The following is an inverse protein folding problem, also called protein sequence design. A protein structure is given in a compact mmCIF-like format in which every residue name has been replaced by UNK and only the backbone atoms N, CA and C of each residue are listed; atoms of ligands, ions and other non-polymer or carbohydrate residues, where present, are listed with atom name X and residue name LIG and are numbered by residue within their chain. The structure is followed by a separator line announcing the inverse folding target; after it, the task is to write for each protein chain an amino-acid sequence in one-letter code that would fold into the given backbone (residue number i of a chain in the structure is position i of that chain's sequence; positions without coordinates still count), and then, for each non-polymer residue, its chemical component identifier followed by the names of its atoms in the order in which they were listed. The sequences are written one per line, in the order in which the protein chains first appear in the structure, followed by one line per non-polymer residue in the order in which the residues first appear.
data_IF_898686539957
#
_entry.id   IF_898686539957
#
_cell.length_a   1.000
_cell.length_b   1.000
_cell.length_c   1.000
_cell.angle_alpha   90.00
_cell.angle_beta   90.00
_cell.angle_gamma   90.00
#
_symmetry.space_group_name_H-M   'P 1'
#
loop_
_entity.id
_entity.type
_entity.pdbx_description
1 polymer ?
#
# COMPACT_ATOMS: atom_id res chain seq x y z
N UNK A 1 23.48 -7.50 -7.06
CA UNK A 1 22.44 -7.95 -7.22
C UNK A 1 23.14 -9.48 -7.21
N UNK A 2 22.63 -10.20 -6.45
CA UNK A 2 23.13 -12.00 -7.04
C UNK A 2 21.70 -12.53 -7.39
N UNK A 3 21.51 -13.55 -8.07
CA UNK A 3 20.73 -14.23 -9.06
C UNK A 3 19.33 -14.02 -8.39
N UNK A 4 18.80 -14.63 -7.12
CA UNK A 4 17.86 -14.20 -6.56
C UNK A 4 17.22 -12.63 -6.05
N UNK A 5 18.07 -11.97 -5.81
CA UNK A 5 18.13 -10.45 -6.06
C UNK A 5 17.43 -10.07 -7.34
N UNK A 6 18.07 -10.26 -8.17
CA UNK A 6 17.87 -9.90 -9.92
C UNK A 6 16.35 -10.97 -10.27
N UNK A 7 15.85 -11.82 -10.01
CA UNK A 7 14.78 -12.21 -10.36
C UNK A 7 13.78 -12.07 -9.37
N UNK A 8 14.05 -11.59 -8.05
CA UNK A 8 12.86 -11.01 -7.27
C UNK A 8 12.38 -9.46 -7.87
N UNK A 9 13.34 -8.98 -7.92
CA UNK A 9 13.69 -7.44 -8.13
C UNK A 9 12.90 -7.78 -9.63
N UNK A 10 12.81 -8.53 -10.63
CA UNK A 10 12.09 -8.36 -12.08
C UNK A 10 10.83 -8.82 -11.44
N UNK A 11 10.31 -10.04 -11.14
CA UNK A 11 9.13 -10.40 -10.56
C UNK A 11 8.25 -9.01 -10.23
N UNK A 12 8.99 -8.70 -9.04
CA UNK A 12 8.40 -7.21 -8.53
C UNK A 12 8.01 -5.93 -9.86
N UNK A 13 8.75 -5.64 -10.96
CA UNK A 13 8.37 -4.94 -11.60
C UNK A 13 7.41 -5.18 -12.79
N UNK A 14 7.36 -6.88 -13.21
CA UNK A 14 6.53 -6.73 -13.64
C UNK A 14 4.93 -7.07 -13.31
N UNK A 15 4.91 -7.05 -11.69
CA UNK A 15 3.90 -6.92 -10.89
C UNK A 15 3.46 -5.58 -11.08
N UNK A 16 4.23 -4.73 -11.02
CA UNK A 16 3.82 -3.07 -11.26
C UNK A 16 3.53 -2.64 -12.16
N UNK A 17 3.87 -2.90 -13.24
CA UNK A 17 3.05 -2.77 -14.17
C UNK A 17 2.03 -3.49 -14.59
N UNK A 18 1.20 -3.77 -14.04
CA UNK A 18 -0.19 -4.73 -14.19
C UNK A 18 -1.09 -3.66 -13.56
N UNK A 19 -2.19 -3.41 -14.85
CA UNK A 19 -3.44 -2.07 -13.96
C UNK A 19 -3.88 -2.94 -13.13
N UNK A 20 -5.33 -2.23 -12.51
CA UNK A 20 -5.95 -3.28 -12.23
C UNK A 20 -7.08 -3.05 -13.04
N UNK A 21 -7.65 -4.25 -13.48
CA UNK A 21 -8.85 -4.74 -14.52
C UNK A 21 -10.38 -4.98 -13.72
N UNK A 22 -11.45 -4.23 -13.88
CA UNK A 22 -12.20 -4.35 -13.04
C UNK A 22 -13.44 -5.18 -14.10
N UNK A 23 -12.89 -5.63 -15.09
CA UNK A 23 -13.65 -7.25 -15.85
C UNK A 23 -12.97 -8.46 -15.76
N UNK A 24 -11.61 -8.40 -15.23
CA UNK A 24 -11.35 -9.39 -14.77
C UNK A 24 -11.54 -10.10 -13.64
N UNK A 25 -12.47 -11.68 -13.84
CA UNK A 25 -12.47 -12.11 -12.26
C UNK A 25 -11.32 -12.11 -11.18
N UNK A 26 -10.26 -12.34 -11.55
CA UNK A 26 -9.23 -12.53 -10.42
C UNK A 26 -8.85 -11.41 -9.56
N UNK A 27 -8.77 -10.12 -10.80
CA UNK A 27 -8.81 -9.07 -9.47
C UNK A 27 -10.20 -8.82 -9.08
N UNK A 28 -11.12 -8.50 -9.30
CA UNK A 28 -12.43 -8.74 -8.59
C UNK A 28 -12.53 -9.45 -7.61
N UNK A 29 -11.80 -10.95 -7.41
CA UNK A 29 -12.60 -12.17 -6.60
C UNK A 29 -11.06 -11.39 -5.45
N UNK A 30 -9.92 -11.04 -5.37
CA UNK A 30 -8.74 -9.92 -4.52
C UNK A 30 -9.52 -9.36 -4.09
N UNK A 31 -10.01 -8.27 -4.79
CA UNK A 31 -10.91 -7.18 -4.25
C UNK A 31 -11.99 -7.88 -3.24
N UNK A 32 -12.84 -8.84 -3.19
CA UNK A 32 -13.83 -9.37 -2.32
C UNK A 32 -13.19 -10.15 -1.14
N UNK A 33 -11.57 -10.79 -1.38
CA UNK A 33 -10.94 -11.19 -0.19
C UNK A 33 -10.80 -10.05 0.75
N UNK A 34 -9.89 -8.89 -0.37
CA UNK A 34 -9.72 -7.88 0.90
C UNK A 34 -10.82 -7.26 1.78
N UNK A 35 -12.40 -7.77 1.09
CA UNK A 35 -13.24 -7.42 2.11
C UNK A 35 -13.67 -8.15 3.16
N UNK A 36 -13.89 -9.72 2.71
CA UNK A 36 -13.54 -10.76 3.88
C UNK A 36 -12.78 -10.67 4.90
N UNK A 37 -11.81 -10.15 4.74
CA UNK A 37 -10.84 -10.25 5.56
C UNK A 37 -10.39 -8.34 6.83
N UNK A 38 -11.60 -7.71 5.70
CA UNK A 38 -11.51 -6.31 6.87
C UNK A 38 -12.66 -6.46 7.53
N UNK A 39 -14.04 -6.69 7.10
CA UNK A 39 -15.31 -7.49 7.81
C UNK A 39 -15.55 -8.94 7.89
N UNK A 40 -15.35 -9.34 8.68
CA UNK A 40 -15.13 -10.70 8.64
C UNK A 40 -16.84 -11.77 8.81
N UNK A 41 -17.81 -10.51 9.78
CA UNK A 41 -19.03 -10.58 10.06
C UNK A 41 -19.90 -9.94 9.21
N UNK A 42 -19.61 -9.34 8.04
CA UNK A 42 -20.47 -8.65 7.22
C UNK A 42 -20.19 -9.68 5.57
N UNK A 43 -21.64 -9.48 5.28
CA UNK A 43 -21.91 -10.00 3.87
C UNK A 43 -21.10 -9.12 2.91
N UNK A 44 -20.24 -9.83 1.80
CA UNK A 44 -19.39 -9.27 0.87
C UNK A 44 -20.86 -8.45 -0.27
N UNK A 45 -20.18 -7.09 -0.06
CA UNK A 45 -21.30 -5.95 -0.61
C UNK A 45 -21.02 -6.18 -2.29
N UNK A 46 -22.04 -5.29 -3.06
CA UNK A 46 -22.03 -5.06 -4.47
C UNK A 46 -20.58 -4.91 -4.76
N UNK A 47 -20.29 -4.52 -5.77
CA UNK A 47 -18.49 -4.07 -6.38
C UNK A 47 -18.62 -2.49 -6.60
N UNK A 48 -19.93 -1.91 -6.24
CA UNK A 48 -20.42 -0.46 -6.38
C UNK A 48 -21.10 -0.30 -5.05
N UNK A 49 -21.11 0.35 -4.17
CA UNK A 49 -21.98 0.61 -2.84
C UNK A 49 -20.91 1.39 -2.06
N UNK A 50 -21.77 1.67 -0.98
CA UNK A 50 -21.70 2.90 0.27
C UNK A 50 -20.70 2.22 0.92
N UNK A 51 -20.85 1.00 1.09
CA UNK A 51 -20.01 0.35 2.26
C UNK A 51 -18.67 0.34 2.15
N UNK A 52 -18.01 0.36 1.03
CA UNK A 52 -16.49 0.40 0.69
C UNK A 52 -15.66 1.82 1.46
N UNK A 53 -16.83 3.15 1.71
CA UNK A 53 -16.20 4.07 2.36
C UNK A 53 -15.94 3.74 3.75
N UNK A 54 -16.71 2.77 4.10
CA UNK A 54 -15.85 2.36 5.57
C UNK A 54 -14.90 1.46 5.60
N UNK A 55 -14.18 1.38 4.31
CA UNK A 55 -12.77 0.66 4.78
C UNK A 55 -11.85 1.95 3.86
N UNK A 56 -12.48 2.94 3.99
CA UNK A 56 -11.78 4.67 3.23
C UNK A 56 -11.42 4.05 1.65
N UNK A 57 -11.92 3.89 1.01
CA UNK A 57 -12.30 4.42 -0.20
C UNK A 57 -12.46 5.14 -0.52
N UNK A 58 -12.39 6.34 -1.46
CA UNK A 58 -12.43 7.63 -2.32
C UNK A 58 -14.16 7.70 -2.79
N UNK A 59 -15.00 6.76 -3.22
CA UNK A 59 -15.79 6.79 -3.59
C UNK A 59 -16.59 5.17 -3.25
N UNK A 60 -17.67 5.00 -4.35
CA UNK A 60 -18.30 3.82 -4.11
C UNK A 60 -17.99 2.30 -4.99
N UNK A 61 -17.03 2.81 -5.40
CA UNK A 61 -16.25 1.93 -6.89
C UNK A 61 -15.11 2.13 -6.73
N UNK A 62 -14.33 0.94 -5.51
CA UNK A 62 -12.98 0.66 -5.25
C UNK A 62 -11.88 0.96 -6.75
N UNK A 63 -12.48 0.38 -7.85
CA UNK A 63 -11.43 0.60 -8.94
C UNK A 63 -11.26 1.55 -9.11
N UNK A 64 -11.71 2.80 -9.07
CA UNK A 64 -10.83 4.29 -9.66
C UNK A 64 -10.44 4.98 -8.77
N UNK A 65 -9.60 3.81 -7.91
CA UNK A 65 -9.06 4.55 -6.77
C UNK A 65 -7.43 4.02 -7.19
N UNK A 66 -7.34 2.41 -7.82
CA UNK A 66 -6.29 1.95 -8.32
C UNK A 66 -5.75 2.68 -9.56
N UNK A 67 -5.75 3.66 -10.28
CA UNK A 67 -5.00 3.88 -10.94
C UNK A 67 -3.64 4.31 -11.20
N UNK A 68 -3.01 4.95 -10.05
CA UNK A 68 -2.05 5.60 -9.63
C UNK A 68 -1.08 3.79 -9.35
N UNK A 69 -1.62 3.19 -8.34
CA UNK A 69 -0.88 2.05 -7.68
C UNK A 69 -1.03 0.76 -8.21
N UNK A 70 -1.75 0.33 -9.46
CA UNK A 70 -2.48 -1.00 -10.35
C UNK A 70 -2.85 -1.95 -9.55
N UNK A 71 -2.61 -2.97 -9.72
CA UNK A 71 -3.23 -3.98 -9.38
C UNK A 71 -2.26 -4.34 -8.02
N UNK A 72 -1.23 -3.98 -8.13
CA UNK A 72 0.42 -4.39 -6.60
C UNK A 72 -0.85 -3.81 -5.35
N UNK A 73 -1.13 -2.16 -5.60
CA UNK A 73 -1.82 -1.80 -4.69
C UNK A 73 -3.47 -2.52 -3.89
N UNK A 74 -3.80 -3.29 -4.85
CA UNK A 74 -4.47 -4.42 -3.98
C UNK A 74 -3.91 -5.17 -3.45
N UNK A 75 -3.08 -6.39 -4.25
CA UNK A 75 -2.37 -7.51 -3.66
C UNK A 75 -1.83 -6.77 -2.31
N UNK A 76 -0.75 -5.99 -2.24
CA UNK A 76 -0.16 -5.25 -0.85
C UNK A 76 -1.05 -4.90 0.31
N UNK A 77 -2.65 -4.71 -0.11
CA UNK A 77 -3.80 -4.61 1.01
C UNK A 77 -4.21 -5.88 1.33
N UNK A 78 -4.14 -6.65 0.23
CA UNK A 78 -4.58 -8.39 0.73
C UNK A 78 -4.06 -9.10 1.23
N UNK A 79 -2.51 -8.30 1.24
CA UNK A 79 -1.27 -9.52 1.68
C UNK A 79 -1.05 -9.15 3.57
N UNK A 80 -1.51 -7.20 3.42
CA UNK A 80 -1.64 -7.13 4.63
C UNK A 80 -2.13 -7.64 6.07
N UNK A 81 -3.44 -7.70 5.09
CA UNK A 81 -4.86 -8.01 5.83
C UNK A 81 -4.58 -9.63 6.51
N UNK A 82 -4.36 -10.46 5.26
CA UNK A 82 -4.08 -12.11 5.68
C UNK A 82 -2.61 -11.77 6.80
N UNK A 83 -1.77 -11.50 6.64
CA UNK A 83 -0.49 -11.85 6.88
C UNK A 83 -0.11 -11.15 8.09
N UNK A 84 -0.45 -9.69 8.38
CA UNK A 84 0.00 -8.75 9.84
C UNK A 84 -1.82 -8.14 9.52
N UNK A 85 -2.62 -9.07 10.31
CA UNK A 85 -4.03 -8.83 10.38
C UNK A 85 -3.95 -7.70 11.49
N UNK A 86 -2.75 -8.01 12.55
CA UNK A 86 -3.16 -7.46 13.70
C UNK A 86 -2.59 -5.90 13.32
N UNK A 87 -1.75 -5.58 12.79
CA UNK A 87 -1.43 -3.94 12.35
C UNK A 87 -2.40 -3.46 11.65
N UNK A 88 -3.01 -4.63 10.35
CA UNK A 88 -3.86 -3.91 9.52
C UNK A 88 -5.07 -3.34 10.02
N UNK A 89 -5.98 -4.20 10.91
CA UNK A 89 -6.84 -3.96 11.89
C UNK A 89 -6.60 -2.47 12.62
N UNK A 90 -5.18 -2.15 13.13
CA UNK A 90 -4.97 -0.94 14.16
C UNK A 90 -5.04 -0.22 13.46
N UNK A 91 -4.90 0.02 11.85
CA UNK A 91 -4.63 1.00 11.37
C UNK A 91 -5.62 1.40 10.54
N UNK A 92 -6.46 0.69 9.91
CA UNK A 92 -7.65 0.91 9.14
C UNK A 92 -8.59 1.17 10.43
N UNK A 93 -8.72 0.63 11.92
CA UNK A 93 -9.84 0.81 12.49
C UNK A 93 -9.71 2.10 13.66
N UNK A 94 -8.04 3.03 13.50
CA UNK A 94 -7.83 3.92 13.91
C UNK A 94 -7.55 3.81 15.27
N UNK A 95 -7.41 3.08 16.07
CA UNK A 95 -7.17 2.62 17.58
C UNK A 95 -6.24 3.30 18.48
N UNK A 96 -5.54 3.85 17.92
CA UNK A 96 -4.09 3.83 18.44
C UNK A 96 -4.18 5.86 18.26
N UNK A 97 -3.85 7.20 19.47
CA UNK A 97 -3.06 7.87 19.31
C UNK A 97 -4.74 9.19 19.81
N UNK A 98 -4.77 10.34 20.01
CA UNK A 98 -5.75 11.69 18.92
C UNK A 98 -5.82 11.69 18.10
N UNK A 99 -6.97 11.45 17.33
CA UNK A 99 -7.04 11.45 15.87
C UNK A 99 -8.23 12.78 15.66
N UNK A 100 -7.79 13.30 14.49
CA UNK A 100 -8.80 14.48 13.78
C UNK A 100 -10.28 13.70 13.75
N UNK A 101 -11.53 14.51 13.34
CA UNK A 101 -12.38 13.61 12.77
C UNK A 101 -12.61 13.86 11.27
N UNK A 102 -11.38 14.39 11.20
CA UNK A 102 -11.46 14.23 9.72
C UNK A 102 -9.78 13.05 9.21
N UNK A 103 -10.30 11.88 9.22
CA UNK A 103 -8.94 11.01 8.99
C UNK A 103 -8.40 11.03 7.90
N UNK A 104 -7.00 10.50 7.66
CA UNK A 104 -6.73 9.46 6.34
C UNK A 104 -7.61 8.48 5.98
N UNK A 105 -8.10 8.26 4.63
CA UNK A 105 -8.97 7.33 4.27
C UNK A 105 -8.25 6.10 4.29
N UNK A 106 -8.01 4.82 4.99
CA UNK A 106 -6.92 3.97 4.73
C UNK A 106 -6.89 2.90 3.38
N UNK A 107 -8.23 2.40 3.10
CA UNK A 107 -7.85 2.10 1.64
C UNK A 107 -7.17 2.76 0.43
N UNK A 108 -7.25 3.99 0.49
CA UNK A 108 -7.10 4.83 -0.64
C UNK A 108 -5.62 5.29 -0.25
N UNK A 109 -5.41 5.30 0.94
CA UNK A 109 -3.88 5.60 1.68
C UNK A 109 -3.21 4.59 1.50
N UNK A 110 -3.59 3.29 1.31
CA UNK A 110 -3.08 2.09 1.18
C UNK A 110 -2.40 2.35 -0.37
N UNK A 111 -3.59 2.47 -1.25
CA UNK A 111 -3.10 2.51 -2.48
C UNK A 111 -1.56 3.74 -2.96
N UNK A 112 -1.97 4.92 -2.05
CA UNK A 112 -0.73 6.02 -2.50
C UNK A 112 0.42 5.21 -1.48
N UNK A 113 0.76 4.79 -0.61
CA UNK A 113 2.03 4.19 -0.21
C UNK A 113 2.48 3.09 -1.25
N UNK A 114 1.77 2.30 -1.45
CA UNK A 114 2.29 1.77 -3.12
C UNK A 114 2.88 2.47 -4.13
N UNK A 115 2.39 3.26 -4.41
CA UNK A 115 2.36 3.80 -5.39
C UNK A 115 3.40 5.34 -5.08
N UNK A 116 3.95 5.33 -4.07
CA UNK A 116 5.16 5.96 -3.16
C UNK A 116 6.46 5.11 -3.67
N UNK A 117 6.15 3.74 -3.06
CA UNK A 117 7.00 2.75 -3.06
C UNK A 117 7.51 2.31 -4.63
N UNK A 118 6.37 2.25 -5.44
CA UNK A 118 6.48 2.08 -7.10
C UNK A 118 7.69 3.34 -7.62
N UNK A 119 6.89 4.77 -7.79
CA UNK A 119 8.04 5.70 -8.10
C UNK A 119 9.19 6.14 -7.39
N UNK A 120 9.47 5.51 -6.61
CA UNK A 120 11.07 5.65 -5.86
C UNK A 120 11.62 4.76 -6.77
N UNK A 121 11.35 3.66 -7.12
CA UNK A 121 11.72 2.78 -8.22
C UNK A 121 11.87 3.10 -9.86
N UNK A 122 11.03 4.15 -10.14
CA UNK A 122 11.42 4.70 -11.21
C UNK A 122 12.08 5.84 -11.74
N UNK A 123 12.60 6.52 -10.68
CA UNK A 123 14.32 6.89 -10.43
C UNK A 123 15.36 6.25 -11.57
N UNK A 124 15.06 5.17 -11.77
CA UNK A 124 15.80 3.97 -12.00
C UNK A 124 15.35 3.94 -13.84
N UNK A 125 14.17 4.86 -14.07
CA UNK A 125 14.18 5.07 -16.16
C UNK A 125 15.78 5.71 -16.08
N UNK A 126 16.22 6.24 -15.35
CA UNK A 126 17.63 7.41 -15.64
C UNK A 126 18.54 6.39 -15.31
N UNK A 127 19.41 5.37 -16.31
CA UNK A 127 20.26 4.26 -16.17
C UNK A 127 20.64 3.85 -15.12
N UNK A 128 19.68 2.26 -14.92
CA UNK A 128 20.24 1.42 -13.71
C UNK A 128 20.12 2.26 -12.34
N UNK A 129 19.66 1.99 -11.37
CA UNK A 129 19.23 2.55 -10.18
C UNK A 129 20.99 2.44 -9.78
N UNK A 130 21.31 3.23 -9.81
CA UNK A 130 23.07 3.56 -9.03
C UNK A 130 22.78 3.27 -7.91
N UNK A 131 23.56 1.99 -7.63
CA UNK A 131 23.56 1.58 -6.05
C UNK A 131 24.34 2.29 -5.06
N UNK A 132 23.73 3.84 -5.31
CA UNK A 132 24.28 4.84 -4.16
C UNK A 132 23.62 5.34 -3.13
N UNK A 133 22.14 5.27 -2.92
CA UNK A 133 21.62 5.13 -2.01
C UNK A 133 21.51 3.85 -1.08
N UNK A 134 21.86 4.45 0.28
CA UNK A 134 21.87 3.34 1.49
C UNK A 134 20.90 2.47 1.68
N UNK A 135 19.04 3.36 1.05
CA UNK A 135 17.81 2.21 1.04
C UNK A 135 17.97 1.47 -0.06
N UNK A 136 18.30 1.92 -0.85
CA UNK A 136 18.62 0.92 -2.54
C UNK A 136 19.31 -0.87 -2.21
N UNK A 137 20.66 -0.20 -1.37
CA UNK A 137 20.87 -1.04 -1.02
C UNK A 137 20.77 -2.36 0.46
N UNK A 138 19.49 -1.70 1.24
CA UNK A 138 19.26 -2.36 1.91
C UNK A 138 17.78 -3.12 1.43
N UNK A 139 17.19 -2.81 0.78
CA UNK A 139 16.52 -3.10 -0.05
C UNK A 139 16.82 -3.96 -0.87
N UNK A 140 17.48 -4.22 -1.68
CA UNK A 140 18.51 -5.34 -2.16
C UNK A 140 18.84 -6.41 -1.48
N UNK A 141 19.53 -5.96 -0.42
CA UNK A 141 19.80 -7.12 0.77
C UNK A 141 18.40 -7.92 1.17
N UNK A 142 17.34 -6.85 1.76
CA UNK A 142 16.00 -7.72 1.78
C UNK A 142 15.43 -8.65 1.22
N UNK A 143 15.72 -8.32 -0.24
CA UNK A 143 15.11 -9.25 -1.69
C UNK A 143 16.01 -10.41 -1.63
N UNK A 144 17.38 -10.10 -1.00
CA UNK A 144 18.02 -11.64 -0.90
C UNK A 144 17.34 -12.45 -0.12
N UNK A 145 17.31 -12.32 1.56
CA UNK A 145 16.55 -13.10 2.69
C UNK A 145 14.85 -12.95 2.65
N UNK A 146 14.40 -12.13 2.18
CA UNK A 146 13.10 -12.08 2.39
C UNK A 146 12.28 -12.08 0.80
N UNK A 147 11.06 -13.14 0.83
CA UNK A 147 10.37 -13.22 -0.08
C UNK A 147 9.04 -12.31 -0.44
N UNK A 148 8.78 -12.08 0.73
CA UNK A 148 7.76 -10.53 1.14
C UNK A 148 8.66 -9.51 1.68
N UNK A 149 9.59 -8.88 1.01
CA UNK A 149 10.65 -7.72 1.46
C UNK A 149 9.94 -6.26 1.11
N UNK A 150 9.07 -6.53 -0.13
CA UNK A 150 8.58 -5.25 -0.79
C UNK A 150 7.18 -5.22 -0.02
N UNK A 151 6.45 -5.94 0.38
CA UNK A 151 4.96 -5.92 1.37
C UNK A 151 5.31 -5.78 3.10
N UNK A 152 7.11 -6.21 3.13
CA UNK A 152 7.20 -5.97 4.24
C UNK A 152 7.39 -4.65 4.55
N UNK A 153 8.10 -3.82 3.47
CA UNK A 153 8.37 -2.81 3.66
C UNK A 153 6.89 -1.43 2.96
N UNK A 154 6.09 -2.30 2.17
CA UNK A 154 4.96 -1.06 2.51
C UNK A 154 4.06 -1.19 3.68
N UNK A 155 4.31 -2.54 4.50
CA UNK A 155 3.48 -2.28 6.23
C UNK A 155 4.27 -0.92 6.96
N UNK A 156 5.68 -1.14 6.80
CA UNK A 156 6.50 -0.37 7.57
C UNK A 156 6.53 1.24 7.15
N UNK A 157 6.10 1.41 5.78
CA UNK A 157 6.15 3.08 5.37
C UNK A 157 4.89 3.34 5.75
N UNK A 158 3.49 2.28 5.89
CA UNK A 158 2.48 2.71 6.94
C UNK A 158 2.27 2.61 7.76
N UNK A 159 2.62 1.75 8.70
CA UNK A 159 2.88 2.36 10.35
C UNK A 159 3.76 3.31 10.11
N UNK A 160 4.57 4.15 9.55
CA UNK A 160 5.52 5.39 9.39
C UNK A 160 4.55 6.67 9.17
N UNK A 161 3.91 6.34 8.14
CA UNK A 161 2.87 7.35 8.17
C UNK A 161 1.88 7.76 8.99
N UNK A 162 1.09 6.11 9.95
CA UNK A 162 0.30 6.82 10.72
C UNK A 162 1.15 7.26 11.61
N UNK A 163 2.06 7.22 12.47
CA UNK A 163 2.66 7.77 13.21
C UNK A 163 3.37 9.20 13.10
N UNK A 164 3.74 9.99 11.72
CA UNK A 164 3.50 11.07 10.99
C UNK A 164 2.13 11.90 11.12
N UNK A 165 1.02 10.92 10.95
CA UNK A 165 -0.29 11.42 11.20
C UNK A 165 -0.78 12.10 12.46
N UNK A 166 -0.41 10.99 13.24
CA UNK A 166 -0.40 11.51 14.72
C UNK A 166 0.49 12.32 15.27
N UNK A 167 1.78 12.65 15.35
CA UNK A 167 2.70 13.24 15.65
C UNK A 167 2.34 14.86 14.87
N UNK A 168 1.59 15.00 13.92
CA UNK A 168 1.35 16.34 13.24
C UNK A 168 -0.08 16.28 13.67
N UNK A 169 -0.74 15.99 14.33
CA UNK A 169 -2.43 16.06 14.39
C UNK A 169 -2.91 16.28 13.51
N UNK A 170 -2.51 15.79 12.30
CA UNK A 170 -2.80 15.72 10.98
C UNK A 170 -4.56 15.59 10.58
N UNK A 171 -4.98 16.59 9.77
CA UNK A 171 -6.50 16.29 8.88
C UNK A 171 -6.14 16.19 7.57
N UNK A 172 -7.57 14.98 7.12
CA UNK A 172 -7.33 15.00 5.98
C UNK A 172 -7.06 15.75 4.77
N UNK A 173 -6.92 17.05 5.01
CA UNK A 173 -6.24 18.27 3.85
C UNK A 173 -4.75 18.67 3.64
N UNK A 174 -4.22 17.74 4.91
CA UNK A 174 -2.54 17.58 4.94
C UNK A 174 -2.21 16.21 4.37
N UNK A 175 -2.45 15.25 3.67
CA UNK A 175 -2.78 13.56 3.42
C UNK A 175 -1.00 14.51 2.61
N UNK A 176 -1.38 14.60 1.63
CA UNK A 176 -0.11 15.85 0.72
C UNK A 176 0.93 15.69 1.44
N UNK A 177 0.98 16.59 2.87
CA UNK A 177 2.22 17.58 3.88
C UNK A 177 2.54 15.60 4.29
N UNK A 178 1.75 14.95 5.06
CA UNK A 178 2.38 13.54 5.94
C UNK A 178 2.83 12.65 4.80
N UNK A 179 2.27 12.44 3.72
CA UNK A 179 2.66 11.35 2.63
C UNK A 179 4.18 11.92 2.51
N UNK A 180 4.26 13.48 1.75
CA UNK A 180 5.97 13.95 1.54
C UNK A 180 6.63 13.65 3.07
N UNK A 181 6.22 14.08 4.10
CA UNK A 181 7.82 14.28 5.49
C UNK A 181 8.01 12.47 5.41
N UNK A 182 6.50 11.48 5.26
CA UNK A 182 7.01 9.95 5.31
C UNK A 182 8.28 9.49 4.54
N UNK A 183 7.56 9.97 3.44
CA UNK A 183 8.72 9.53 1.89
C UNK A 183 9.78 9.99 2.33
N UNK A 184 10.13 11.11 2.83
CA UNK A 184 11.72 11.26 3.18
C UNK A 184 12.35 10.89 4.18
N UNK A 185 11.38 10.14 5.40
CA UNK A 185 11.79 9.18 6.43
C UNK A 185 12.10 8.01 5.92
N UNK A 186 11.60 7.59 4.92
CA UNK A 186 11.84 5.73 4.46
C UNK A 186 12.89 6.24 3.25
N UNK A 187 13.34 7.14 2.18
CA UNK A 187 14.17 7.48 1.72
C UNK A 187 15.91 7.74 2.28
#
# INVERSE_FOLDING_TARGET
LTKTQRERLRALIDRAAIPYDATNVAHAESLRDLWKVAFPMRDLPGMKCEEWKEMGWQGVDPATDFRAGGLLSLQNLVWFAKKQNKVFKRLMRKTDGARSDWEYPFAACGVNVTHALDAAGDDASSSVPKRTTAAAAAFAELLATDPDAFENMYVTFFETLDAEWLSQEATYMEFNVVMKATTKKVK
#
